data_IF_466832225493
#
_entry.id   IF_466832225493
#
_cell.length_a   1.000
_cell.length_b   1.000
_cell.length_c   1.000
_cell.angle_alpha   90.00
_cell.angle_beta   90.00
_cell.angle_gamma   90.00
#
_symmetry.space_group_name_H-M   'P 1'
#
loop_
_entity.id
_entity.type
_entity.pdbx_description
1 polymer ?
#
# COMPACT_ATOMS: atom_id res chain seq x y z
N UNK A 1 -17.44 63.94 57.96
CA UNK A 1 -17.47 63.66 59.72
C UNK A 1 -18.10 62.19 59.93
N UNK A 2 -17.15 61.46 60.52
CA UNK A 2 -17.08 60.17 61.44
C UNK A 2 -17.03 59.05 60.55
N UNK A 3 -15.83 58.80 60.87
CA UNK A 3 -15.37 57.23 60.53
C UNK A 3 -16.67 56.31 62.03
N UNK A 4 -16.22 54.83 61.72
CA UNK A 4 -16.32 53.80 62.32
C UNK A 4 -16.06 52.18 61.58
N UNK A 5 -14.42 52.56 61.84
CA UNK A 5 -13.88 50.82 61.69
C UNK A 5 -14.57 50.12 62.89
N UNK A 6 -14.96 48.84 62.56
CA UNK A 6 -14.80 48.21 63.64
C UNK A 6 -14.39 46.54 62.83
N UNK A 7 -13.27 45.77 63.32
CA UNK A 7 -12.32 44.74 62.97
C UNK A 7 -13.35 43.69 62.30
N UNK A 8 -12.82 42.74 61.86
CA UNK A 8 -12.46 41.08 62.37
C UNK A 8 -11.34 40.39 61.66
N UNK A 9 -10.63 39.39 62.43
CA UNK A 9 -10.14 38.47 62.14
C UNK A 9 -9.31 38.35 60.84
N UNK A 10 -8.23 38.30 60.90
CA UNK A 10 -7.45 37.05 60.34
C UNK A 10 -7.41 36.09 60.34
N UNK A 11 -7.38 35.20 59.02
CA UNK A 11 -7.11 34.20 58.86
C UNK A 11 -6.15 33.91 57.97
N UNK A 12 -5.51 33.47 57.89
CA UNK A 12 -3.64 33.18 57.12
C UNK A 12 -4.32 31.46 56.82
N UNK A 13 -4.63 31.47 55.55
CA UNK A 13 -5.09 30.06 54.88
C UNK A 13 -3.70 30.21 53.94
N UNK A 14 -2.43 29.23 53.89
CA UNK A 14 -2.00 29.19 52.43
C UNK A 14 -2.59 28.49 52.02
N UNK A 15 -2.72 28.78 50.40
CA UNK A 15 -3.31 27.58 49.67
C UNK A 15 -2.09 27.03 49.13
N UNK A 16 -1.54 26.18 49.27
CA UNK A 16 -0.38 25.11 49.18
C UNK A 16 -1.47 24.09 48.05
N UNK A 17 -1.31 25.01 46.58
CA UNK A 17 -1.84 24.14 45.30
C UNK A 17 -1.14 22.66 45.45
N UNK A 18 -1.62 21.68 45.94
CA UNK A 18 -1.50 20.42 45.46
C UNK A 18 -1.75 20.03 43.98
N UNK A 19 -0.86 20.50 43.31
CA UNK A 19 -0.85 19.74 41.97
C UNK A 19 -0.96 18.14 41.81
N UNK A 20 -2.61 17.69 41.88
CA UNK A 20 -2.74 16.08 41.50
C UNK A 20 -2.54 15.99 40.15
N UNK A 21 -1.50 14.88 39.91
CA UNK A 21 -1.12 14.45 38.81
C UNK A 21 -1.65 13.56 38.68
N UNK A 22 -2.64 13.55 37.87
CA UNK A 22 -3.74 12.86 36.82
C UNK A 22 -3.13 11.76 36.38
N UNK A 23 -2.43 10.34 36.85
CA UNK A 23 -2.02 9.77 35.82
C UNK A 23 -3.06 9.63 34.69
N UNK A 24 -2.68 9.74 33.33
CA UNK A 24 -3.22 9.46 32.05
C UNK A 24 -2.78 7.68 32.19
N UNK A 25 -4.12 7.14 32.28
CA UNK A 25 -4.43 6.21 31.89
C UNK A 25 -4.63 5.92 30.38
N UNK A 26 -3.14 5.51 29.74
CA UNK A 26 -2.96 4.63 28.88
C UNK A 26 -4.31 3.66 28.73
N UNK A 27 -4.96 3.91 27.88
CA UNK A 27 -5.78 2.85 27.30
C UNK A 27 -5.17 1.89 26.30
N UNK A 28 -5.59 0.79 26.87
CA UNK A 28 -5.06 -0.44 25.62
C UNK A 28 -6.12 -0.18 24.89
N UNK A 29 -6.00 -0.31 23.60
CA UNK A 29 -7.08 -0.58 22.56
C UNK A 29 -7.85 -1.60 22.85
N UNK A 30 -8.97 -1.99 22.95
CA UNK A 30 -9.88 -3.28 22.82
C UNK A 30 -9.69 -3.88 22.41
N UNK A 31 -8.99 -5.15 22.95
CA UNK A 31 -8.78 -6.51 21.54
C UNK A 31 -9.77 -6.50 20.50
N UNK A 32 -9.80 -6.00 19.35
CA UNK A 32 -10.53 -6.94 18.94
C UNK A 32 -10.48 -8.12 18.69
N UNK A 33 -11.68 -9.38 18.91
CA UNK A 33 -10.93 -10.61 18.36
C UNK A 33 -10.33 -11.18 17.32
N UNK A 34 -8.88 -10.61 16.53
CA UNK A 34 -9.00 -11.00 15.38
C UNK A 34 -9.06 -12.17 15.65
N UNK A 35 -9.79 -13.37 15.33
CA UNK A 35 -9.68 -14.63 14.64
C UNK A 35 -8.91 -14.69 13.66
N UNK A 36 -7.45 -15.41 14.43
CA UNK A 36 -6.56 -15.49 12.95
C UNK A 36 -6.38 -16.86 12.44
N UNK A 37 -7.03 -16.66 11.64
CA UNK A 37 -7.12 -18.59 10.86
C UNK A 37 -5.79 -19.18 11.49
N UNK A 38 -6.08 -20.17 12.25
CA UNK A 38 -4.96 -21.28 12.73
C UNK A 38 -4.21 -21.58 11.32
N UNK A 39 -4.44 -21.61 10.25
CA UNK A 39 -3.83 -22.31 8.94
C UNK A 39 -4.04 -20.73 8.00
N UNK A 40 -2.57 -20.44 7.50
CA UNK A 40 -2.66 -19.26 6.34
C UNK A 40 -3.50 -19.82 4.97
N UNK A 41 -3.67 -21.15 4.89
CA UNK A 41 -4.18 -22.01 3.60
C UNK A 41 -5.66 -21.22 4.07
N UNK A 42 -6.49 -21.40 5.40
CA UNK A 42 -7.49 -20.52 5.36
C UNK A 42 -8.14 -19.05 5.37
N UNK A 43 -6.92 -18.66 4.88
CA UNK A 43 -7.69 -16.97 4.85
C UNK A 43 -8.39 -17.07 3.68
N UNK A 44 -9.81 -15.92 4.09
CA UNK A 44 -10.31 -15.95 3.23
C UNK A 44 -10.31 -15.16 1.70
N UNK A 45 -10.57 -15.98 0.74
CA UNK A 45 -10.57 -15.13 -0.71
C UNK A 45 -11.00 -14.21 -0.89
N UNK A 46 -10.22 -12.51 -0.38
CA UNK A 46 -10.75 -11.12 0.06
C UNK A 46 -10.36 -10.75 -1.66
N UNK A 47 -11.59 -10.05 -2.06
CA UNK A 47 -11.32 -9.77 -3.99
C UNK A 47 -10.80 -8.44 -3.95
N UNK A 48 -10.25 -8.01 -2.53
CA UNK A 48 -9.30 -6.88 -2.11
C UNK A 48 -7.89 -6.94 -2.10
N UNK A 49 -7.77 -8.35 -2.22
CA UNK A 49 -5.78 -9.13 -1.95
C UNK A 49 -5.76 -8.63 -3.67
N UNK A 50 -4.49 -8.58 -3.66
CA UNK A 50 -3.20 -8.40 -4.72
C UNK A 50 -3.52 -10.08 -5.33
N UNK A 51 -3.38 -10.00 -6.46
CA UNK A 51 -3.31 -11.53 -7.23
C UNK A 51 -2.37 -11.28 -8.18
N UNK A 52 -1.43 -12.77 -7.73
CA UNK A 52 -0.11 -12.81 -8.34
C UNK A 52 -0.39 -13.14 -9.72
N UNK A 53 0.26 -13.36 -11.08
CA UNK A 53 0.11 -13.86 -12.04
C UNK A 53 1.59 -13.98 -13.03
N UNK A 54 2.40 -15.16 -13.13
CA UNK A 54 3.15 -15.05 -13.80
C UNK A 54 2.96 -15.62 -15.40
N UNK A 55 3.31 -14.37 -16.36
CA UNK A 55 3.19 -14.07 -17.79
C UNK A 55 4.16 -14.64 -18.89
N UNK A 56 3.61 -15.66 -19.20
CA UNK A 56 4.93 -15.79 -20.46
C UNK A 56 4.90 -15.87 -22.08
N UNK A 57 5.43 -15.79 -23.12
CA UNK A 57 5.27 -16.00 -24.20
C UNK A 57 6.09 -17.10 -24.97
N UNK A 58 6.90 -18.22 -23.63
CA UNK A 58 8.22 -18.63 -24.26
C UNK A 58 9.61 -18.54 -24.56
N UNK A 59 9.99 -16.93 -24.72
CA UNK A 59 10.78 -16.23 -24.84
C UNK A 59 11.29 -15.24 -23.56
N UNK A 60 10.11 -14.59 -23.03
CA UNK A 60 9.96 -13.71 -22.08
C UNK A 60 8.87 -14.38 -21.28
N UNK A 61 9.19 -13.48 -20.23
CA UNK A 61 8.43 -13.95 -19.03
C UNK A 61 8.64 -12.46 -17.63
N UNK A 62 7.04 -12.01 -17.28
CA UNK A 62 6.94 -11.20 -16.22
C UNK A 62 5.89 -11.72 -15.01
N UNK A 63 6.12 -11.20 -14.05
CA UNK A 63 5.41 -11.29 -12.73
C UNK A 63 4.48 -10.07 -13.10
N UNK A 64 3.16 -10.27 -12.84
CA UNK A 64 1.94 -9.13 -12.44
C UNK A 64 1.00 -9.30 -11.30
N UNK A 65 1.26 -8.12 -10.63
CA UNK A 65 0.50 -8.19 -9.09
C UNK A 65 -0.58 -7.27 -9.80
N UNK A 66 -1.46 -7.45 -9.07
CA UNK A 66 -2.56 -6.62 -9.36
C UNK A 66 -3.75 -6.52 -8.42
N UNK A 67 -4.31 -5.46 -8.18
CA UNK A 67 -5.40 -5.19 -6.93
C UNK A 67 -6.84 -4.76 -7.99
N UNK A 68 -7.43 -5.62 -7.57
CA UNK A 68 -8.95 -5.44 -8.43
C UNK A 68 -8.75 -6.21 -10.36
N UNK A 69 -9.46 -6.97 -10.45
CA UNK A 69 -8.60 -8.18 -11.64
C UNK A 69 -9.57 -7.86 -12.63
N UNK A 70 -9.84 -6.31 -12.87
CA UNK A 70 -10.71 -6.73 -14.53
C UNK A 70 -10.05 -5.63 -15.35
N UNK A 71 -9.74 -6.75 -16.80
CA UNK A 71 -9.17 -6.11 -17.83
C UNK A 71 -7.37 -5.44 -17.90
N UNK A 72 -6.75 -5.70 -16.74
CA UNK A 72 -5.83 -5.52 -16.84
C UNK A 72 -4.99 -6.38 -18.10
N UNK A 73 -5.02 -7.78 -18.21
CA UNK A 73 -4.71 -8.95 -19.01
C UNK A 73 -4.82 -8.18 -20.70
N UNK A 74 -6.50 -7.98 -21.12
CA UNK A 74 -6.83 -7.04 -22.07
C UNK A 74 -5.40 -5.85 -22.70
N UNK A 75 -4.82 -5.12 -21.28
CA UNK A 75 -4.13 -4.23 -21.62
C UNK A 75 -2.56 -4.40 -22.22
N UNK A 76 -1.94 -5.77 -21.72
CA UNK A 76 -1.17 -6.25 -21.63
C UNK A 76 -0.87 -7.22 -23.24
N UNK A 77 -2.41 -7.57 -23.59
CA UNK A 77 -2.26 -8.29 -24.34
C UNK A 77 -2.54 -7.56 -25.89
N UNK A 78 -2.95 -6.13 -25.37
CA UNK A 78 -2.59 -5.63 -26.67
C UNK A 78 -1.85 -5.40 -28.04
N UNK A 79 -0.28 -5.65 -27.40
CA UNK A 79 0.59 -5.58 -28.05
C UNK A 79 1.31 -6.98 -28.62
N UNK A 80 1.09 -7.96 -28.14
CA UNK A 80 1.46 -9.55 -28.65
C UNK A 80 0.53 -10.64 -28.62
N UNK A 81 -0.76 -10.32 -28.49
CA UNK A 81 -1.59 -11.54 -28.15
C UNK A 81 -1.02 -13.11 -28.02
N UNK A 82 -0.03 -13.36 -27.03
CA UNK A 82 1.14 -14.21 -26.84
C UNK A 82 1.29 -14.47 -25.91
N UNK A 83 0.66 -14.10 -24.77
CA UNK A 83 1.19 -14.09 -23.25
C UNK A 83 -0.21 -15.28 -22.61
N UNK A 84 0.50 -16.10 -21.95
CA UNK A 84 0.15 -17.12 -21.19
C UNK A 84 0.46 -16.54 -19.86
N UNK A 85 -0.83 -16.47 -18.98
CA UNK A 85 -1.17 -16.07 -17.83
C UNK A 85 -1.08 -17.43 -16.83
N UNK A 86 -0.87 -17.68 -15.27
CA UNK A 86 -0.94 -18.56 -14.68
C UNK A 86 -0.46 -17.89 -13.06
N UNK A 87 -1.77 -18.27 -12.48
CA UNK A 87 -1.80 -17.54 -11.17
C UNK A 87 -0.54 -18.18 -10.41
N UNK A 88 0.47 -17.83 -10.11
CA UNK A 88 1.36 -18.27 -9.12
C UNK A 88 2.46 -17.79 -9.02
N UNK A 89 3.44 -17.86 -7.28
CA UNK A 89 4.61 -16.92 -7.18
C UNK A 89 5.84 -17.50 -7.64
N UNK A 90 6.92 -16.60 -7.92
CA UNK A 90 7.90 -16.93 -8.98
C UNK A 90 9.13 -16.24 -8.06
N UNK A 91 10.44 -16.57 -7.82
CA UNK A 91 11.18 -16.26 -7.28
C UNK A 91 11.68 -15.19 -8.15
N UNK A 92 11.77 -13.83 -7.90
CA UNK A 92 12.14 -12.38 -8.19
C UNK A 92 13.98 -12.36 -7.93
N UNK A 93 14.97 -12.06 -8.83
CA UNK A 93 16.25 -11.69 -8.44
C UNK A 93 15.99 -10.01 -7.80
N UNK A 94 16.91 -9.60 -6.58
CA UNK A 94 16.60 -8.76 -6.13
C UNK A 94 17.01 -7.76 -6.63
N UNK A 95 16.84 -7.40 -8.18
CA UNK A 95 16.73 -5.41 -8.59
C UNK A 95 16.34 -6.60 -9.82
N UNK A 96 15.39 -7.19 -10.40
CA UNK A 96 14.34 -7.71 -11.41
C UNK A 96 14.09 -5.92 -11.72
N UNK A 97 13.89 -5.79 -13.02
CA UNK A 97 13.41 -3.97 -13.23
C UNK A 97 11.92 -3.99 -13.00
N UNK A 98 11.28 -3.82 -12.51
CA UNK A 98 9.96 -3.21 -12.34
C UNK A 98 9.38 -2.07 -12.47
N UNK A 99 8.00 -2.47 -12.52
CA UNK A 99 7.11 -0.46 -12.53
C UNK A 99 6.11 -1.07 -11.87
N UNK A 100 5.02 0.39 -11.31
CA UNK A 100 3.71 -0.33 -10.57
C UNK A 100 3.12 1.30 -10.85
N UNK A 101 1.72 1.09 -11.10
CA UNK A 101 0.80 1.84 -11.83
C UNK A 101 -0.14 1.92 -10.90
N UNK A 102 -0.86 2.98 -10.41
CA UNK A 102 -2.05 3.04 -9.69
C UNK A 102 -3.09 4.38 -9.77
N UNK A 103 -4.17 4.12 -9.53
CA UNK A 103 -5.37 4.88 -9.93
C UNK A 103 -6.62 5.05 -8.77
N UNK A 104 -6.92 6.44 -8.79
CA UNK A 104 -8.13 6.37 -7.87
C UNK A 104 -9.68 5.57 -8.25
N UNK A 105 -9.25 4.67 -9.66
CA UNK A 105 -10.64 4.08 -10.74
C UNK A 105 -10.88 2.82 -9.94
N UNK A 106 -11.92 2.16 -10.34
CA UNK A 106 -12.60 0.92 -9.81
C UNK A 106 -12.25 0.10 -10.36
N UNK A 107 -11.62 -0.16 -11.85
CA UNK A 107 -11.11 -1.24 -12.50
C UNK A 107 -9.69 -1.83 -12.32
N UNK A 108 -8.91 -1.28 -12.22
CA UNK A 108 -7.56 -1.16 -12.07
C UNK A 108 -7.12 -0.38 -10.96
N UNK A 109 -7.07 -0.55 -9.88
CA UNK A 109 -6.84 -0.03 -8.65
C UNK A 109 -4.96 0.58 -8.86
N UNK A 110 -4.32 -0.83 -8.99
CA UNK A 110 -3.15 -1.01 -8.64
C UNK A 110 -2.58 -2.36 -9.60
N UNK A 111 -1.06 -2.29 -10.64
CA UNK A 111 -0.60 -3.05 -10.79
C UNK A 111 1.19 -2.55 -11.05
N UNK A 112 1.56 -3.77 -10.56
CA UNK A 112 2.57 -4.02 -10.63
C UNK A 112 2.97 -4.83 -11.24
N UNK A 113 4.24 -4.79 -12.49
CA UNK A 113 4.96 -5.66 -13.64
C UNK A 113 6.85 -5.81 -13.48
N UNK A 114 6.96 -7.13 -13.20
CA UNK A 114 8.71 -7.06 -12.96
C UNK A 114 9.03 -7.97 -13.81
N UNK A 115 10.21 -7.44 -14.79
CA UNK A 115 10.49 -8.05 -15.88
C UNK A 115 11.14 -9.43 -14.82
N UNK A 116 11.15 -10.88 -15.55
CA UNK A 116 11.85 -12.29 -15.43
C UNK A 116 12.51 -12.44 -16.00
N UNK A 117 12.54 -12.67 -17.60
CA UNK A 117 13.86 -13.25 -18.28
C UNK A 117 12.99 -12.12 -19.48
N UNK A 118 14.03 -12.82 -20.55
CA UNK A 118 13.67 -12.45 -22.08
C UNK A 118 14.45 -11.02 -22.43
N UNK A 119 14.98 -11.13 -23.82
CA UNK A 119 15.12 -9.60 -24.13
C UNK A 119 14.24 -8.51 -24.30
N UNK A 120 14.84 -7.71 -24.74
CA UNK A 120 13.78 -6.39 -25.43
C UNK A 120 12.89 -5.69 -23.92
N UNK A 121 12.95 -5.98 -22.77
CA UNK A 121 12.02 -5.68 -21.32
C UNK A 121 11.76 -4.29 -21.77
N UNK A 122 12.88 -3.16 -21.47
CA UNK A 122 12.74 -2.00 -21.63
C UNK A 122 11.92 -1.50 -22.49
N UNK A 123 11.69 -1.93 -23.48
CA UNK A 123 11.21 -1.12 -24.90
C UNK A 123 9.13 -1.47 -23.94
N UNK A 124 9.03 -2.77 -24.05
CA UNK A 124 7.99 -3.50 -23.82
C UNK A 124 7.33 -2.73 -22.66
N UNK A 125 8.37 -2.79 -21.34
CA UNK A 125 7.77 -2.01 -20.44
C UNK A 125 7.41 -0.77 -20.43
N UNK A 126 8.52 0.13 -21.44
CA UNK A 126 7.96 1.45 -21.11
C UNK A 126 6.70 1.97 -21.97
N UNK A 127 6.33 1.07 -22.96
CA UNK A 127 5.32 1.21 -24.09
C UNK A 127 3.76 0.60 -22.51
N UNK A 128 4.07 -0.56 -21.71
CA UNK A 128 2.89 -0.78 -21.07
C UNK A 128 2.65 0.08 -20.11
N UNK A 129 3.87 1.09 -19.53
CA UNK A 129 3.81 2.40 -18.58
C UNK A 129 3.16 3.40 -19.70
N UNK A 130 3.36 3.68 -21.02
CA UNK A 130 2.71 4.31 -21.60
C UNK A 130 1.05 3.88 -21.70
N UNK A 131 0.64 3.10 -21.76
CA UNK A 131 -0.68 2.74 -22.07
C UNK A 131 -1.19 2.65 -20.91
N UNK A 132 -1.06 2.43 -19.54
CA UNK A 132 -1.53 2.63 -18.46
C UNK A 132 -1.40 4.14 -17.85
N UNK A 133 -0.95 4.95 -18.28
CA UNK A 133 -1.06 6.60 -18.47
C UNK A 133 -1.63 7.07 -19.06
N UNK A 134 -2.31 6.37 -20.21
CA UNK A 134 -3.28 6.99 -21.24
C UNK A 134 -4.46 6.47 -20.65
N UNK A 135 -4.59 5.34 -19.63
CA UNK A 135 -5.83 4.97 -18.65
C UNK A 135 -5.79 5.79 -17.91
N UNK A 136 -5.59 6.85 -18.02
CA UNK A 136 -5.27 7.98 -16.49
C UNK A 136 -4.92 7.12 -14.94
N UNK A 137 -3.87 6.51 -15.16
CA UNK A 137 -2.82 5.51 -14.10
C UNK A 137 -1.51 6.58 -14.02
N UNK A 138 -1.12 6.37 -12.32
CA UNK A 138 0.00 6.85 -12.21
C UNK A 138 1.07 6.15 -12.05
N UNK A 139 2.36 6.03 -13.26
CA UNK A 139 3.09 5.04 -13.17
C UNK A 139 4.44 5.44 -12.67
N UNK A 140 5.28 4.50 -11.95
CA UNK A 140 6.54 4.36 -10.98
C UNK A 140 7.46 3.71 -11.29
N UNK A 141 8.51 3.93 -11.33
CA UNK A 141 9.72 3.19 -11.82
C UNK A 141 10.95 3.28 -10.46
N UNK A 142 11.54 2.15 -10.34
CA UNK A 142 12.35 2.41 -9.41
C UNK A 142 14.02 2.87 -10.56
N UNK A 143 14.02 4.08 -9.94
CA UNK A 143 15.06 4.77 -10.56
C UNK A 143 16.43 4.65 -10.45
N UNK A 144 17.07 3.86 -9.43
CA UNK A 144 17.65 3.26 -8.77
C UNK A 144 18.50 1.82 -9.50
N UNK A 145 17.26 0.84 -10.23
CA UNK A 145 17.65 0.22 -11.10
C UNK A 145 18.56 0.47 -12.32
N UNK A 146 19.65 0.23 -13.00
CA UNK A 146 20.24 0.41 -14.14
C UNK A 146 19.63 0.38 -15.47
N UNK A 147 18.36 -0.57 -15.06
CA UNK A 147 17.36 -0.93 -16.68
C UNK A 147 17.19 0.09 -17.19
N UNK A 148 16.65 0.83 -16.13
CA UNK A 148 15.39 2.46 -16.32
C UNK A 148 16.81 3.20 -16.97
N UNK A 149 17.42 3.59 -16.37
CA UNK A 149 18.61 4.40 -16.73
C UNK A 149 19.09 4.30 -18.52
#
# INVERSE_FOLDING_TARGET
MNLKILAIATLLSGVWGSLTLIPLNAQTPSEIPLTIPANIDDLPNDPNQLKTWYCDNASQGVLVEVKMIKNWQDTMEMETNQWQCQEQLVNLPDNAPQFSCESDENEINLITITWVKGNEGKSLMKNWISTFENQSMACTTDKTNEFWN
#
